data_IF_257735173287
#
_entry.id   IF_257735173287
#
_cell.length_a   1.000
_cell.length_b   1.000
_cell.length_c   1.000
_cell.angle_alpha   90.00
_cell.angle_beta   90.00
_cell.angle_gamma   90.00
#
_symmetry.space_group_name_H-M   'P 1'
#
loop_
_entity.id
_entity.type
_entity.pdbx_description
1 polymer ?
#
# COMPACT_ATOMS: atom_id res chain seq x y z
N UNK A 1 -4.52 -6.04 4.49
CA UNK A 1 -3.80 -4.96 3.86
C UNK A 1 -2.36 -5.89 3.28
N UNK A 2 -1.23 -5.91 3.86
CA UNK A 2 -0.48 -7.05 3.65
C UNK A 2 -1.01 -8.72 2.88
N UNK A 3 -1.43 -9.28 3.48
CA UNK A 3 -1.88 -10.88 3.01
C UNK A 3 -2.55 -10.09 1.21
N UNK A 4 -3.20 -9.28 1.52
CA UNK A 4 -4.20 -9.22 -0.22
C UNK A 4 -3.37 -8.70 -1.02
N UNK A 5 -2.32 -7.99 -1.02
CA UNK A 5 -0.89 -7.49 -1.54
C UNK A 5 -0.31 -8.84 -2.05
N UNK A 6 -0.20 -10.01 -0.87
CA UNK A 6 0.52 -11.01 -1.28
C UNK A 6 -0.30 -12.11 -2.14
N UNK A 7 -1.59 -11.76 -2.03
CA UNK A 7 -2.32 -12.77 -2.80
C UNK A 7 -2.31 -12.46 -3.72
N UNK A 8 -2.56 -11.44 -4.38
CA UNK A 8 -3.18 -10.39 -5.52
C UNK A 8 -1.81 -10.20 -6.77
N UNK A 9 -0.72 -9.73 -5.79
CA UNK A 9 0.39 -9.27 -6.70
C UNK A 9 1.80 -10.40 -6.81
N UNK A 10 1.04 -11.41 -5.90
CA UNK A 10 2.46 -12.25 -5.43
C UNK A 10 3.74 -11.84 -4.76
N UNK A 11 3.78 -10.56 -4.25
CA UNK A 11 5.07 -9.99 -3.62
C UNK A 11 4.73 -10.15 -1.97
N UNK A 12 5.42 -10.27 -1.40
CA UNK A 12 5.81 -10.22 -0.33
C UNK A 12 5.98 -8.73 0.52
N UNK A 13 4.69 -7.98 1.58
CA UNK A 13 5.09 -6.82 1.86
C UNK A 13 5.75 -6.70 3.54
N UNK A 14 7.15 -5.79 3.31
CA UNK A 14 7.57 -5.86 4.75
C UNK A 14 6.63 -4.66 5.18
N UNK A 15 6.05 -5.41 6.69
CA UNK A 15 5.77 -4.37 7.60
C UNK A 15 6.55 -3.34 8.91
N UNK A 16 6.91 -2.20 8.15
CA UNK A 16 7.34 -1.11 8.76
C UNK A 16 6.75 -0.71 9.66
N UNK A 17 6.50 -0.65 11.02
CA UNK A 17 5.68 0.02 11.88
C UNK A 17 6.01 2.04 12.01
N UNK A 18 4.84 2.82 11.40
CA UNK A 18 4.36 4.18 11.33
C UNK A 18 4.06 4.69 12.80
N UNK A 19 3.70 5.90 12.65
CA UNK A 19 3.53 6.81 13.43
C UNK A 19 1.91 6.15 14.34
N UNK A 20 1.36 6.63 15.15
CA UNK A 20 0.28 6.20 15.84
C UNK A 20 -1.19 6.69 14.67
N UNK A 21 -1.90 5.80 13.98
CA UNK A 21 -2.83 6.33 13.20
C UNK A 21 -2.79 6.28 11.84
N UNK A 22 -1.15 6.23 11.55
CA UNK A 22 -0.75 6.40 10.38
C UNK A 22 -1.09 4.95 9.19
N UNK A 23 -1.10 5.26 7.94
CA UNK A 23 -1.19 4.21 7.11
C UNK A 23 -0.54 4.53 5.55
N UNK A 24 0.63 3.97 5.80
CA UNK A 24 1.38 4.22 3.67
C UNK A 24 1.63 2.97 3.32
N UNK A 25 1.61 2.69 2.08
CA UNK A 25 2.12 1.71 1.29
C UNK A 25 3.18 2.37 0.68
N UNK A 26 4.56 2.00 0.35
CA UNK A 26 5.77 2.42 -0.11
C UNK A 26 6.04 1.40 -1.34
N UNK A 27 6.85 1.51 -2.09
CA UNK A 27 7.03 0.53 -3.49
C UNK A 27 8.44 1.12 -3.64
N UNK A 28 9.87 0.92 -3.20
CA UNK A 28 10.66 1.81 -3.34
C UNK A 28 10.81 3.25 -2.80
N UNK A 29 11.29 3.84 -3.54
CA UNK A 29 10.97 5.55 -3.07
C UNK A 29 10.00 5.91 -3.44
N UNK A 30 8.83 5.11 -4.15
CA UNK A 30 7.32 5.58 -4.55
C UNK A 30 6.50 5.51 -3.55
N UNK A 31 5.91 6.54 -2.96
CA UNK A 31 4.23 6.24 -1.93
C UNK A 31 3.52 6.09 -2.67
N UNK A 32 3.04 4.57 -2.95
CA UNK A 32 1.94 4.37 -3.81
C UNK A 32 0.26 4.58 -2.85
N UNK A 33 0.48 4.61 -1.82
CA UNK A 33 -0.57 4.99 -0.75
C UNK A 33 -0.51 5.32 0.16
N UNK A 34 -1.27 6.31 0.49
CA UNK A 34 -1.37 6.86 1.84
C UNK A 34 -2.79 7.14 2.37
N UNK A 35 -3.39 6.80 4.17
CA UNK A 35 -4.32 7.27 4.84
C UNK A 35 -4.26 8.61 4.43
N UNK A 36 -6.03 9.02 4.36
CA UNK A 36 -6.68 10.31 3.85
C UNK A 36 -7.31 10.65 5.45
N UNK A 37 -7.03 12.14 5.70
CA UNK A 37 -7.49 12.63 7.00
C UNK A 37 -8.52 11.84 7.75
N UNK A 38 -9.69 11.37 6.74
CA UNK A 38 -11.00 10.70 7.35
C UNK A 38 -10.69 9.52 7.08
N UNK A 39 -10.47 8.43 6.58
CA UNK A 39 -10.18 7.67 5.71
C UNK A 39 -9.46 6.60 4.98
N UNK A 40 -9.26 5.68 5.48
CA UNK A 40 -8.65 4.62 4.66
C UNK A 40 -8.94 4.39 2.97
N UNK A 41 -8.00 4.17 2.53
CA UNK A 41 -8.19 4.06 0.89
C UNK A 41 -8.97 2.72 1.06
N UNK A 42 -9.24 2.65 0.04
CA UNK A 42 -10.50 1.04 -0.30
C UNK A 42 -9.08 -0.06 -0.76
N UNK A 43 -9.02 -0.61 -0.99
CA UNK A 43 -8.14 -1.71 -1.03
C UNK A 43 -8.08 -1.94 -2.82
N UNK A 44 -8.87 -1.85 -3.60
CA UNK A 44 -9.61 -1.68 -4.59
C UNK A 44 -7.99 -0.31 -5.22
N UNK A 45 -7.92 0.67 -4.79
CA UNK A 45 -7.21 1.72 -5.31
C UNK A 45 -6.41 1.58 -4.75
N UNK A 46 -5.56 0.87 -3.53
CA UNK A 46 -4.15 0.25 -3.22
C UNK A 46 -3.79 -0.13 -4.07
N UNK A 47 -4.34 -1.77 -4.74
CA UNK A 47 -4.00 -2.62 -5.72
C UNK A 47 -3.78 -2.08 -6.82
N UNK A 48 -4.58 -0.83 -7.09
CA UNK A 48 -4.25 -0.38 -8.55
C UNK A 48 -3.18 0.83 -8.65
N UNK A 49 -2.51 1.49 -7.44
CA UNK A 49 -1.94 2.43 -7.18
C UNK A 49 -0.50 1.37 -7.15
N UNK A 50 -0.49 0.30 -6.65
CA UNK A 50 1.18 -0.57 -6.49
C UNK A 50 1.27 -1.28 -7.98
N UNK A 51 -0.18 -1.66 -8.27
CA UNK A 51 0.09 -2.49 -10.05
C UNK A 51 1.22 -1.02 -10.97
N UNK A 52 0.77 -0.12 -10.52
CA UNK A 52 1.26 1.53 -11.42
C UNK A 52 2.55 1.54 -11.31
N UNK A 53 2.85 1.44 -10.01
CA UNK A 53 4.02 1.49 -9.33
C UNK A 53 5.41 0.77 -9.56
N UNK A 54 4.66 -0.52 -9.63
CA UNK A 54 5.40 -1.94 -10.58
C UNK A 54 5.84 -1.90 -11.30
N UNK A 55 4.78 -1.43 -12.20
CA UNK A 55 4.99 -1.41 -13.67
C UNK A 55 5.80 0.12 -14.36
N UNK A 56 5.96 0.57 -13.62
CA UNK A 56 6.77 2.05 -13.77
C UNK A 56 8.60 2.01 -14.01
#
# INVERSE_FOLDING_TARGET
>A
MAELIKRELGIQPELVEGDRGEFTVWVGDHLAAKKGWVRFPTDAKVLSALRQALTG
#
